data_IF_847429869550
#
_entry.id   IF_847429869550
#
_cell.length_a   1.000
_cell.length_b   1.000
_cell.length_c   1.000
_cell.angle_alpha   90.00
_cell.angle_beta   90.00
_cell.angle_gamma   90.00
#
_symmetry.space_group_name_H-M   'P 1'
#
loop_
_entity.id
_entity.type
_entity.pdbx_description
1 polymer ?
#
# COMPACT_ATOMS: atom_id res chain seq x y z
N UNK A 1 22.59 -19.81 -10.60
CA UNK A 1 22.26 -20.04 -9.92
C UNK A 1 22.02 -18.77 -8.54
N UNK A 2 20.36 -19.79 -8.24
CA UNK A 2 19.05 -18.65 -8.64
C UNK A 2 19.07 -18.25 -6.62
N UNK A 3 18.21 -16.78 -6.80
CA UNK A 3 18.18 -16.76 -5.70
C UNK A 3 17.00 -17.09 -4.87
N UNK A 4 16.80 -17.00 -3.55
CA UNK A 4 15.64 -17.29 -2.75
C UNK A 4 14.34 -16.91 -3.08
N UNK A 5 13.33 -16.84 -3.46
CA UNK A 5 12.49 -15.99 -3.27
C UNK A 5 12.05 -15.53 -1.59
N UNK A 6 11.81 -14.07 -2.03
CA UNK A 6 11.29 -13.14 -1.11
C UNK A 6 9.63 -13.95 -0.12
N UNK A 7 10.08 -15.03 0.44
CA UNK A 7 8.84 -15.83 1.22
C UNK A 7 9.20 -16.37 2.54
N UNK A 8 9.84 -15.44 3.80
CA UNK A 8 9.79 -15.49 4.91
C UNK A 8 10.34 -14.52 6.06
N UNK A 9 9.14 -14.42 6.76
CA UNK A 9 9.20 -13.18 7.92
C UNK A 9 10.71 -13.56 8.83
N UNK A 10 11.24 -12.82 8.86
CA UNK A 10 12.97 -13.68 9.77
C UNK A 10 12.69 -13.38 11.11
N UNK A 11 12.70 -14.21 11.93
CA UNK A 11 12.92 -14.51 13.09
C UNK A 11 13.82 -13.44 14.07
N UNK A 12 13.04 -12.73 15.20
CA UNK A 12 13.57 -11.89 15.58
C UNK A 12 14.12 -11.86 17.10
N UNK A 13 15.23 -13.03 16.64
CA UNK A 13 16.78 -13.41 17.79
C UNK A 13 17.27 -11.80 18.19
N UNK A 14 17.24 -11.47 18.98
CA UNK A 14 18.40 -10.18 19.58
C UNK A 14 19.98 -10.08 18.46
N UNK A 15 19.47 -9.67 17.27
CA UNK A 15 20.74 -9.13 16.51
C UNK A 15 21.21 -7.64 16.64
N UNK A 16 22.65 -7.17 16.58
CA UNK A 16 22.68 -5.62 17.07
C UNK A 16 23.20 -5.22 15.35
N UNK A 17 22.40 -4.19 15.10
CA UNK A 17 22.74 -4.07 13.38
C UNK A 17 24.02 -2.71 13.96
N UNK A 18 25.03 -2.68 13.42
CA UNK A 18 25.96 -1.74 13.68
C UNK A 18 25.89 -0.01 13.41
N UNK A 19 25.77 0.53 14.32
CA UNK A 19 25.32 1.18 14.35
C UNK A 19 25.95 3.09 13.09
N UNK A 20 27.05 2.27 13.07
CA UNK A 20 28.07 3.41 12.11
C UNK A 20 28.38 3.31 10.87
N UNK A 21 27.83 3.52 10.09
CA UNK A 21 28.27 3.42 8.38
C UNK A 21 26.78 3.59 7.38
N UNK A 22 27.07 3.30 6.26
CA UNK A 22 26.09 3.83 5.09
C UNK A 22 25.95 2.18 4.76
N UNK A 23 24.67 2.03 3.93
CA UNK A 23 24.36 1.07 2.89
C UNK A 23 24.09 1.48 1.64
N UNK A 24 24.31 0.77 0.71
CA UNK A 24 24.39 0.82 -0.58
C UNK A 24 22.65 0.21 -0.97
N UNK A 25 21.42 1.37 -1.31
CA UNK A 25 20.21 0.33 -1.54
C UNK A 25 19.92 0.36 -3.31
N UNK A 26 20.43 -0.78 -3.59
CA UNK A 26 20.12 -0.46 -5.72
C UNK A 26 18.71 -0.88 -5.38
N UNK A 27 18.31 0.39 -6.08
CA UNK A 27 16.63 0.88 -6.66
C UNK A 27 16.21 -0.01 -8.07
N UNK A 28 15.08 -0.32 -8.42
CA UNK A 28 14.65 -0.94 -9.60
C UNK A 28 15.68 -1.31 -10.57
N UNK A 29 14.81 -1.84 -11.78
CA UNK A 29 15.78 -2.59 -12.77
C UNK A 29 16.93 -2.34 -13.40
N UNK A 30 17.29 -0.70 -13.21
CA UNK A 30 18.52 -0.29 -13.61
C UNK A 30 19.72 -0.08 -12.31
N UNK A 31 19.48 -0.44 -11.55
CA UNK A 31 20.07 -1.17 -10.18
C UNK A 31 20.30 0.45 -9.25
N UNK A 32 19.86 1.36 -9.67
CA UNK A 32 19.99 3.06 -8.78
C UNK A 32 20.06 3.10 -7.47
N UNK A 33 21.85 3.48 -7.38
CA UNK A 33 22.23 3.18 -6.17
C UNK A 33 21.91 4.53 -5.24
N UNK A 34 21.25 4.30 -4.06
CA UNK A 34 21.36 5.38 -2.84
C UNK A 34 22.02 4.89 -1.68
N UNK A 35 22.81 5.95 -1.17
CA UNK A 35 23.96 6.11 0.27
C UNK A 35 22.58 6.29 1.31
N UNK A 36 22.44 5.30 1.94
CA UNK A 36 21.49 5.54 3.09
C UNK A 36 22.66 5.68 4.94
N UNK A 37 22.57 6.22 6.00
CA UNK A 37 22.65 5.88 7.35
C UNK A 37 22.25 4.85 7.42
N UNK A 38 22.95 3.62 7.90
CA UNK A 38 22.19 2.65 8.70
C UNK A 38 21.43 2.51 9.97
N UNK A 39 21.70 3.58 10.76
CA UNK A 39 21.82 3.59 12.03
C UNK A 39 20.07 4.48 11.74
N UNK A 40 19.65 5.57 10.91
CA UNK A 40 18.59 5.98 10.48
C UNK A 40 17.62 4.47 10.00
N UNK A 41 18.12 4.07 8.57
CA UNK A 41 17.48 2.82 8.50
C UNK A 41 17.23 1.66 9.14
N UNK A 42 17.80 1.32 9.87
CA UNK A 42 17.59 0.33 11.00
C UNK A 42 16.53 0.42 12.24
N UNK A 43 16.92 2.08 12.78
CA UNK A 43 15.99 2.72 13.96
C UNK A 43 14.07 2.61 12.80
N UNK A 44 14.32 2.86 11.47
CA UNK A 44 13.14 2.61 11.07
C UNK A 44 12.11 1.84 10.70
N UNK A 45 13.31 0.56 10.46
CA UNK A 45 12.49 -0.67 10.01
C UNK A 45 13.27 -1.56 10.54
N UNK A 46 12.52 -2.58 11.17
CA UNK A 46 13.09 -3.82 11.66
C UNK A 46 13.47 -4.95 10.63
N UNK A 47 12.50 -4.84 9.59
CA UNK A 47 13.55 -5.75 8.64
C UNK A 47 14.85 -5.33 8.17
N UNK A 48 15.19 -4.12 7.54
CA UNK A 48 16.79 -3.77 7.36
C UNK A 48 17.62 -3.74 8.26
N UNK A 49 17.10 -3.78 9.84
CA UNK A 49 17.96 -4.12 11.24
C UNK A 49 18.22 -5.64 11.09
N UNK A 50 17.14 -6.43 10.74
CA UNK A 50 17.56 -7.76 10.89
C UNK A 50 18.44 -8.31 9.24
N UNK A 51 18.43 -7.43 8.44
CA UNK A 51 18.62 -7.67 6.95
C UNK A 51 20.33 -7.34 6.90
N UNK A 52 20.62 -6.17 7.94
CA UNK A 52 21.88 -5.67 7.93
C UNK A 52 23.12 -6.07 9.17
N UNK A 53 22.27 -7.16 10.17
CA UNK A 53 22.54 -7.67 11.33
C UNK A 53 24.26 -8.16 10.77
N UNK A 54 25.48 -8.24 11.26
CA UNK A 54 26.41 -8.81 11.64
C UNK A 54 26.49 -10.21 11.43
N UNK A 55 27.07 -11.19 10.42
CA UNK A 55 27.25 -12.39 10.60
C UNK A 55 25.88 -13.32 10.67
N UNK A 56 24.82 -12.71 10.29
CA UNK A 56 23.57 -13.31 9.80
C UNK A 56 23.11 -13.32 8.00
N UNK A 57 23.34 -12.75 7.02
CA UNK A 57 23.38 -12.74 5.79
C UNK A 57 24.35 -12.01 5.17
N UNK A 58 23.91 -12.23 3.74
CA UNK A 58 25.33 -11.87 3.00
C UNK A 58 25.03 -10.32 2.45
N UNK A 59 23.86 -10.11 2.90
CA UNK A 59 24.01 -8.04 3.11
C UNK A 59 24.89 -7.33 4.08
N UNK A 60 24.56 -8.29 4.77
CA UNK A 60 25.22 -7.56 5.77
C UNK A 60 27.11 -7.47 5.92
N UNK A 61 27.13 -8.50 4.97
CA UNK A 61 29.04 -8.34 4.37
C UNK A 61 28.96 -7.43 3.38
N UNK A 62 28.03 -7.45 2.39
CA UNK A 62 28.06 -6.38 1.08
C UNK A 62 27.95 -5.22 1.05
N UNK A 63 27.31 -4.65 2.42
CA UNK A 63 26.97 -3.67 2.66
C UNK A 63 25.84 -2.79 1.65
N UNK A 64 24.97 -3.44 0.52
CA UNK A 64 24.23 -3.91 -0.20
C UNK A 64 23.03 -4.23 -0.29
N UNK A 65 21.91 -3.95 -0.57
CA UNK A 65 20.95 -4.27 -0.85
C UNK A 65 19.96 -4.53 -1.89
N UNK A 66 19.10 -5.10 -2.84
CA UNK A 66 18.70 -4.92 -3.85
C UNK A 66 16.88 -4.55 -3.56
N UNK A 67 16.48 -3.78 -3.67
CA UNK A 67 15.05 -3.64 -4.33
C UNK A 67 14.42 -3.23 -5.44
N UNK A 68 14.60 -4.81 -6.45
CA UNK A 68 14.82 -4.81 -7.94
C UNK A 68 12.53 -4.18 -8.53
N UNK A 69 12.13 -4.29 -7.57
CA UNK A 69 10.10 -4.15 -7.36
C UNK A 69 9.99 -2.92 -7.27
N UNK A 70 10.78 -1.67 -7.01
CA UNK A 70 10.31 -0.67 -6.34
C UNK A 70 11.14 0.56 -7.02
N UNK A 71 10.11 1.27 -7.48
CA UNK A 71 10.53 2.65 -8.18
C UNK A 71 10.97 3.62 -8.02
N UNK A 72 12.73 4.50 -8.43
CA UNK A 72 13.47 4.70 -7.88
C UNK A 72 12.70 6.45 -7.42
N UNK A 73 11.89 6.74 -8.44
CA UNK A 73 11.20 7.97 -8.33
C UNK A 73 10.76 8.00 -7.08
N UNK A 74 9.56 7.05 -6.68
CA UNK A 74 8.81 6.69 -5.22
C UNK A 74 10.11 6.60 -4.23
N UNK A 75 11.37 6.09 -4.10
CA UNK A 75 12.04 5.49 -3.53
C UNK A 75 12.61 6.92 -2.94
N UNK A 76 13.31 7.70 -3.91
CA UNK A 76 13.82 8.81 -3.88
C UNK A 76 12.73 10.07 -3.02
N UNK A 77 11.61 10.19 -3.55
CA UNK A 77 10.53 11.13 -3.02
C UNK A 77 10.05 10.96 -1.91
N UNK A 78 9.55 9.41 -1.32
CA UNK A 78 9.04 9.34 -0.48
C UNK A 78 9.90 8.79 0.73
N UNK A 79 10.78 7.92 0.39
CA UNK A 79 10.83 6.72 1.55
C UNK A 79 12.37 7.69 1.83
N UNK A 80 13.34 8.30 0.97
CA UNK A 80 14.15 9.22 1.62
C UNK A 80 14.20 10.18 2.27
N UNK A 81 12.96 10.99 1.83
CA UNK A 81 12.72 12.13 2.52
C UNK A 81 12.01 11.83 3.57
N UNK A 82 11.29 10.60 4.06
CA UNK A 82 10.71 10.01 5.44
C UNK A 82 12.13 9.40 6.42
N UNK A 83 12.72 9.00 5.47
CA UNK A 83 14.29 8.55 6.82
C UNK A 83 14.61 10.15 7.33
N UNK A 84 14.72 11.30 6.24
CA UNK A 84 15.46 12.02 6.90
C UNK A 84 15.01 13.51 7.00
N UNK A 85 13.63 13.33 7.61
CA UNK A 85 12.87 14.88 8.05
C UNK A 85 11.66 14.07 8.47
N UNK A 86 11.48 12.65 8.51
CA UNK A 86 9.93 12.53 9.02
C UNK A 86 9.10 12.24 8.80
N UNK A 87 8.63 13.34 7.41
CA UNK A 87 7.55 14.14 6.57
C UNK A 87 7.38 12.93 5.55
N UNK A 88 6.52 13.03 5.59
CA UNK A 88 5.84 13.20 3.85
C UNK A 88 5.60 13.50 3.03
N UNK A 89 5.88 13.84 1.67
CA UNK A 89 5.29 14.89 0.65
C UNK A 89 3.81 15.41 0.38
N UNK A 90 3.30 16.30 0.64
CA UNK A 90 2.06 16.43 0.08
C UNK A 90 1.48 16.07 -1.40
N UNK A 91 2.78 15.97 -2.50
CA UNK A 91 2.47 15.78 -3.70
C UNK A 91 2.90 14.34 -3.77
N UNK A 92 2.46 13.43 -2.66
CA UNK A 92 2.52 11.62 -3.33
C UNK A 92 1.58 10.89 -3.51
N UNK A 93 0.52 11.82 -4.32
CA UNK A 93 -0.76 11.21 -4.42
C UNK A 93 -0.50 9.84 -5.36
N UNK A 94 1.00 10.23 -6.47
CA UNK A 94 0.94 9.18 -7.46
C UNK A 94 1.70 8.12 -6.53
N UNK A 95 2.23 8.16 -5.88
CA UNK A 95 3.04 7.31 -5.09
C UNK A 95 2.79 6.77 -3.85
N UNK A 96 1.44 6.92 -3.33
CA UNK A 96 0.96 6.36 -2.03
C UNK A 96 0.51 5.02 -2.00
N UNK A 97 0.40 4.42 -2.72
CA UNK A 97 -0.32 3.16 -2.67
C UNK A 97 1.29 2.37 -2.76
N UNK A 98 2.19 2.57 -3.68
CA UNK A 98 3.50 1.81 -3.74
C UNK A 98 4.39 1.91 -2.66
N UNK A 99 4.23 3.34 -2.07
CA UNK A 99 4.91 4.05 -0.86
C UNK A 99 4.16 3.11 0.24
N UNK A 100 3.16 2.87 0.06
CA UNK A 100 2.37 2.00 1.53
C UNK A 100 2.72 0.43 1.23
N UNK A 101 2.89 0.28 0.14
CA UNK A 101 3.42 -1.55 -0.18
C UNK A 101 4.47 -1.55 0.09
N UNK A 102 5.28 -0.16 0.01
CA UNK A 102 6.73 -0.44 0.45
C UNK A 102 7.12 -0.37 1.53
N UNK A 103 6.28 0.12 2.33
CA UNK A 103 6.52 0.42 3.67
C UNK A 103 5.69 -1.02 4.82
N UNK A 104 5.41 -1.73 4.02
CA UNK A 104 4.51 -2.92 4.34
C UNK A 104 5.44 -3.78 4.00
N UNK A 105 6.10 -3.80 2.96
CA UNK A 105 7.02 -4.85 2.34
C UNK A 105 8.41 -5.12 3.41
N UNK A 106 8.88 -3.84 3.36
CA UNK A 106 10.54 -4.05 4.48
C UNK A 106 9.92 -3.29 5.34
N UNK A 107 8.54 -3.21 6.03
CA UNK A 107 8.74 -3.46 7.56
C UNK A 107 9.09 -1.36 8.46
N UNK A 108 7.75 -0.79 7.65
CA UNK A 108 8.43 0.58 8.15
C UNK A 108 6.88 0.77 8.45
N UNK A 109 7.11 0.55 10.36
CA UNK A 109 5.64 0.68 10.69
C UNK A 109 5.28 1.89 10.86
N UNK A 110 5.88 3.22 10.98
CA UNK A 110 5.90 4.67 11.51
C UNK A 110 5.43 5.15 9.93
N UNK A 111 6.03 5.19 8.83
CA UNK A 111 5.63 5.60 7.36
C UNK A 111 4.39 4.69 6.91
N UNK A 112 4.31 3.66 7.07
CA UNK A 112 2.79 3.01 6.95
C UNK A 112 1.65 3.89 7.78
N UNK A 113 2.00 4.13 8.97
CA UNK A 113 0.88 5.22 9.77
C UNK A 113 0.86 6.48 9.44
N UNK A 114 1.90 7.18 8.94
CA UNK A 114 1.79 8.14 8.44
C UNK A 114 1.17 8.66 7.19
N UNK A 115 1.68 7.84 6.32
CA UNK A 115 0.89 7.69 4.55
C UNK A 115 -0.63 7.30 4.88
N UNK A 116 -0.87 6.35 5.87
CA UNK A 116 -2.60 6.22 6.10
C UNK A 116 -3.18 7.37 6.45
N UNK A 117 -2.57 8.16 7.51
CA UNK A 117 -3.21 9.46 8.14
C UNK A 117 -3.26 10.91 6.97
N UNK A 118 -2.07 10.54 6.03
CA UNK A 118 -2.57 11.01 4.66
C UNK A 118 -3.37 10.88 3.99
N UNK A 119 -3.41 9.89 3.36
CA UNK A 119 -4.63 8.95 2.62
C UNK A 119 -6.09 9.38 3.34
N UNK A 120 -6.35 9.28 4.92
CA UNK A 120 -7.46 9.85 5.42
C UNK A 120 -7.68 10.97 5.05
N UNK A 121 -6.82 11.89 5.83
CA UNK A 121 -7.06 13.53 5.71
C UNK A 121 -7.26 14.09 4.10
N UNK A 122 -6.88 13.17 2.73
CA UNK A 122 -7.43 13.96 1.38
C UNK A 122 -9.14 13.10 1.15
N UNK A 123 -9.06 12.04 1.35
CA UNK A 123 -10.16 11.50 1.14
C UNK A 123 -11.30 11.63 1.75
N UNK A 124 -10.83 11.82 3.32
CA UNK A 124 -12.16 11.53 4.06
C UNK A 124 -12.12 13.35 4.47
N UNK A 125 -11.21 13.75 5.00
CA UNK A 125 -11.37 15.59 5.07
C UNK A 125 -11.43 16.29 4.58
N UNK A 126 -10.83 16.00 3.59
CA UNK A 126 -10.85 17.07 1.95
C UNK A 126 -11.50 17.17 1.02
N UNK A 127 -11.39 16.15 0.07
CA UNK A 127 -11.90 15.70 -0.86
C UNK A 127 -13.22 14.98 -1.36
N UNK A 128 -13.90 14.21 -0.48
CA UNK A 128 -14.91 13.45 -0.41
C UNK A 128 -15.16 12.37 -1.63
N UNK A 129 -13.81 12.43 -2.58
CA UNK A 129 -13.37 11.44 -3.79
C UNK A 129 -13.38 10.56 -3.44
N UNK A 130 -13.15 9.22 -4.80
CA UNK A 130 -12.75 7.91 -4.16
C UNK A 130 -11.85 7.57 -5.12
N UNK A 131 -10.69 6.73 -4.35
CA UNK A 131 -9.47 6.52 -5.25
C UNK A 131 -9.83 5.62 -6.21
N UNK A 132 -9.03 5.94 -7.21
CA UNK A 132 -9.62 5.34 -8.53
C UNK A 132 -9.50 3.89 -8.73
N UNK A 133 -10.29 2.84 -9.55
CA UNK A 133 -10.13 1.52 -9.52
C UNK A 133 -8.84 0.69 -9.58
N UNK A 134 -8.08 1.46 -10.33
CA UNK A 134 -6.41 1.77 -10.38
C UNK A 134 -5.94 1.53 -9.50
N UNK A 135 -6.11 1.89 -8.62
CA UNK A 135 -5.53 1.96 -7.14
C UNK A 135 -5.87 0.99 -6.10
N UNK A 136 -7.56 0.91 -5.88
CA UNK A 136 -7.69 -0.55 -5.28
C UNK A 136 -7.64 -1.71 -5.90
N UNK A 137 -7.37 -2.23 -7.29
CA UNK A 137 -6.78 -3.52 -7.99
C UNK A 137 -5.02 -3.45 -7.31
N UNK A 138 -5.00 -2.57 -7.49
CA UNK A 138 -2.81 -1.92 -7.06
C UNK A 138 -2.47 -2.48 -5.54
N UNK A 139 -3.45 -2.16 -4.62
CA UNK A 139 -3.59 -2.22 -2.96
C UNK A 139 -3.69 -3.59 -2.63
N UNK A 140 -4.53 -3.96 -3.25
CA UNK A 140 -5.63 -5.53 -2.82
C UNK A 140 -4.50 -6.37 -3.69
N UNK A 141 -4.24 -6.29 -4.44
CA UNK A 141 -2.96 -7.15 -5.06
C UNK A 141 -1.27 -7.79 -4.50
N UNK A 142 -1.27 -6.12 -3.97
CA UNK A 142 0.18 -6.30 -3.25
C UNK A 142 0.16 -6.02 -1.74
N UNK A 143 -1.64 -6.27 -1.07
CA UNK A 143 -1.38 -6.12 0.31
C UNK A 143 -2.26 -6.89 1.01
N UNK A 144 -2.44 -7.62 2.00
CA UNK A 144 -3.59 -8.00 2.73
C UNK A 144 -4.87 -7.50 2.42
N UNK A 145 -5.86 -8.07 2.87
CA UNK A 145 -7.09 -7.43 2.26
C UNK A 145 -7.59 -7.18 4.01
N UNK A 146 -7.18 -7.34 4.80
CA UNK A 146 -6.98 -6.82 6.13
C UNK A 146 -6.53 -6.12 7.15
N UNK A 147 -5.42 -5.02 5.94
CA UNK A 147 -4.55 -4.09 6.74
C UNK A 147 -5.53 -3.12 6.23
N UNK A 148 -4.85 -1.66 7.24
CA UNK A 148 -5.91 -0.99 7.37
C UNK A 148 -6.32 0.19 6.32
N UNK A 149 -5.23 0.09 5.24
CA UNK A 149 -5.56 0.99 3.91
C UNK A 149 -6.89 0.05 3.11
N UNK A 150 -6.63 -0.88 2.77
CA UNK A 150 -7.67 -1.63 2.09
C UNK A 150 -9.06 -1.56 3.12
N UNK A 151 -8.86 -1.94 4.13
CA UNK A 151 -10.33 -1.83 5.06
C UNK A 151 -10.90 -0.17 4.97
N UNK A 152 -10.17 0.94 4.96
CA UNK A 152 -10.38 2.37 4.85
C UNK A 152 -10.72 2.59 3.36
N UNK A 153 -10.76 1.77 1.93
CA UNK A 153 -10.96 1.83 0.66
C UNK A 153 -12.54 1.12 1.08
N UNK A 154 -12.68 0.02 1.18
CA UNK A 154 -13.84 -0.91 1.36
C UNK A 154 -14.78 0.26 2.21
N UNK A 155 -14.26 0.79 3.22
CA UNK A 155 -15.26 1.91 3.95
C UNK A 155 -16.00 3.25 3.53
N UNK A 156 -14.75 3.76 2.33
CA UNK A 156 -14.97 5.10 1.53
C UNK A 156 -15.63 4.60 0.75
N UNK A 157 -15.65 3.45 -0.30
CA UNK A 157 -16.86 3.02 -1.51
C UNK A 157 -17.94 2.42 -0.63
N UNK A 158 -17.92 2.41 0.67
CA UNK A 158 -18.63 1.43 1.08
C UNK A 158 -19.85 2.43 1.50
N UNK A 159 -19.25 3.56 1.99
CA UNK A 159 -20.31 5.01 2.00
C UNK A 159 -20.93 5.76 1.20
N UNK A 160 -19.41 6.03 -0.18
CA UNK A 160 -20.00 7.13 -1.13
C UNK A 160 -20.41 6.31 -2.10
N UNK A 161 -19.82 5.63 -2.45
CA UNK A 161 -20.58 4.73 -3.93
C UNK A 161 -21.70 4.22 -4.26
N UNK A 162 -21.92 4.85 -5.57
CA UNK A 162 -23.10 4.64 -6.50
C UNK A 162 -22.44 4.40 -7.94
N UNK A 163 -23.84 4.09 -8.74
CA UNK A 163 -23.23 3.26 -10.16
C UNK A 163 -23.23 4.44 -10.92
N UNK A 164 -23.48 5.43 -10.71
CA UNK A 164 -23.03 6.84 -11.83
C UNK A 164 -21.95 7.60 -11.31
N UNK A 165 -21.03 7.25 -10.18
CA UNK A 165 -20.20 7.83 -9.71
C UNK A 165 -18.57 7.54 -10.82
N UNK A 166 -18.95 6.19 -11.34
CA UNK A 166 -17.79 5.89 -12.23
C UNK A 166 -17.73 6.40 -13.52
N UNK A 167 -16.44 7.27 -13.82
CA UNK A 167 -15.71 7.40 -15.30
C UNK A 167 -15.51 6.46 -15.82
N UNK A 168 -15.83 6.87 -16.97
CA UNK A 168 -15.01 5.85 -18.59
C UNK A 168 -13.96 4.75 -17.69
N UNK A 169 -12.96 5.44 -17.21
CA UNK A 169 -11.69 4.82 -16.82
C UNK A 169 -12.03 3.85 -15.96
N UNK A 170 -12.54 3.99 -14.87
CA UNK A 170 -12.63 3.33 -13.84
C UNK A 170 -14.16 2.14 -14.16
N UNK A 171 -15.27 3.16 -14.88
CA UNK A 171 -16.04 1.64 -15.71
C UNK A 171 -15.60 0.57 -16.29
N UNK A 172 -14.43 0.79 -16.85
CA UNK A 172 -13.87 -0.18 -17.51
C UNK A 172 -12.91 -1.19 -16.84
N UNK A 173 -12.45 -0.90 -15.63
CA UNK A 173 -11.51 -1.60 -14.44
C UNK A 173 -12.88 -2.61 -13.66
N UNK A 174 -13.35 -2.45 -13.45
CA UNK A 174 -15.08 -2.77 -12.74
C UNK A 174 -14.84 -3.82 -12.92
N UNK A 175 -14.79 -4.79 -14.06
CA UNK A 175 -14.82 -6.12 -14.10
C UNK A 175 -13.23 -6.95 -13.69
N UNK A 176 -11.88 -6.14 -13.28
CA UNK A 176 -11.27 -6.43 -12.32
C UNK A 176 -10.74 -6.07 -11.17
N UNK A 177 -11.69 -5.81 -10.45
CA UNK A 177 -11.72 -5.68 -9.02
C UNK A 177 -11.82 -6.37 -8.56
N UNK A 178 -10.72 -6.60 -7.46
CA UNK A 178 -10.66 -7.86 -6.58
C UNK A 178 -11.93 -8.39 -5.75
N UNK A 179 -11.64 -9.99 -6.47
CA UNK A 179 -13.35 -10.48 -5.10
C UNK A 179 -13.11 -10.36 -3.43
N UNK A 180 -12.01 -10.01 -3.44
CA UNK A 180 -11.10 -9.31 -1.55
C UNK A 180 -11.76 -8.16 -1.28
N UNK A 181 -11.78 -7.39 -2.31
CA UNK A 181 -12.75 -5.84 -2.10
C UNK A 181 -14.19 -5.84 -2.09
N UNK A 182 -14.38 -6.69 -3.64
CA UNK A 182 -16.17 -6.56 -3.55
C UNK A 182 -16.64 -7.60 -2.56
N UNK A 183 -17.04 -8.47 -2.07
CA UNK A 183 -17.50 -8.75 -0.51
C UNK A 183 -17.91 -7.89 0.05
N UNK A 184 -16.70 -7.22 0.59
CA UNK A 184 -16.57 -6.59 1.93
C UNK A 184 -17.52 -5.47 1.40
N UNK A 185 -17.15 -4.77 0.68
CA UNK A 185 -18.26 -3.81 -0.35
C UNK A 185 -19.70 -4.07 -0.52
N UNK A 186 -19.71 -5.28 -0.83
CA UNK A 186 -21.29 -5.73 -0.64
C UNK A 186 -22.20 -6.09 0.19
N UNK A 187 -21.10 -6.52 1.79
CA UNK A 187 -21.83 -6.49 2.86
C UNK A 187 -22.05 -5.26 3.27
N UNK A 188 -21.14 -4.32 3.54
CA UNK A 188 -21.43 -2.86 3.64
C UNK A 188 -22.72 -2.02 2.68
N UNK A 189 -22.56 -2.43 1.37
CA UNK A 189 -24.06 -1.76 0.80
C UNK A 189 -24.67 -2.21 1.40
N UNK A 190 -25.13 -3.53 1.51
CA UNK A 190 -26.32 -4.66 1.86
C UNK A 190 -26.79 -4.00 2.81
N UNK A 191 -25.76 -3.65 3.98
CA UNK A 191 -25.95 -3.22 5.56
C UNK A 191 -26.63 -1.63 5.56
N UNK A 192 -26.58 -0.73 4.74
CA UNK A 192 -27.50 0.23 4.41
C UNK A 192 -28.68 0.19 4.91
N UNK A 193 -29.18 0.81 5.75
CA UNK A 193 -30.65 1.15 6.62
C UNK A 193 -31.62 1.75 5.33
N UNK A 194 -32.92 0.69 4.51
CA UNK A 194 -33.14 1.53 3.98
C UNK A 194 -34.05 2.65 4.43
N UNK A 195 -33.46 3.49 4.31
CA UNK A 195 -34.38 4.72 5.12
C UNK A 195 -34.78 6.03 3.50
N UNK A 196 -34.00 5.99 2.85
CA UNK A 196 -34.56 6.47 1.55
C UNK A 196 -35.27 5.59 0.64
N UNK A 197 -36.50 6.42 -0.10
CA UNK A 197 -37.15 5.45 -1.10
C UNK A 197 -36.30 4.95 -2.40
N UNK A 198 -36.37 4.31 -2.82
CA UNK A 198 -36.36 3.26 -3.92
C UNK A 198 -35.38 2.70 -4.00
N UNK A 199 -36.28 1.11 -3.82
CA UNK A 199 -35.67 0.13 -4.77
C UNK A 199 -36.46 -1.03 -5.16
N UNK A 200 -37.93 -0.43 -5.22
CA UNK A 200 -39.07 -1.80 -5.92
C UNK A 200 -38.22 -1.47 -7.25
N UNK A 201 -37.53 -2.48 -7.66
CA UNK A 201 -36.90 -3.16 -8.92
C UNK A 201 -38.52 -3.22 -8.93
N UNK A 202 -39.26 -3.06 -10.41
CA UNK A 202 -40.82 -3.22 -10.79
C UNK A 202 -40.69 -4.56 -10.94
N UNK A 203 -40.55 -5.76 -10.60
CA UNK A 203 -40.48 -6.97 -11.38
C UNK A 203 -41.85 -7.47 -11.50
N UNK A 204 -42.79 -6.39 -11.64
CA UNK A 204 -43.95 -6.59 -12.62
C UNK A 204 -43.24 -6.75 -14.13
N UNK A 205 -42.35 -5.92 -14.68
CA UNK A 205 -41.75 -6.35 -16.19
C UNK A 205 -41.42 -7.97 -16.29
N UNK A 206 -41.57 -8.72 -15.77
CA UNK A 206 -41.50 -10.36 -15.36
C UNK A 206 -42.78 -11.03 -15.46
N UNK A 207 -43.69 -10.35 -15.56
CA UNK A 207 -44.96 -10.79 -14.98
C UNK A 207 -45.74 -10.72 -16.35
N UNK A 208 -45.24 -10.00 -17.30
CA UNK A 208 -45.93 -9.99 -18.54
C UNK A 208 -45.71 -10.81 -19.96
N UNK A 209 -45.11 -12.10 -19.95
CA UNK A 209 -45.09 -13.28 -20.85
C UNK A 209 -46.32 -13.71 -20.65
N UNK A 210 -47.11 -13.96 -21.26
CA UNK A 210 -48.10 -14.69 -21.84
C UNK A 210 -48.11 -15.19 -23.52
#
# INVERSE_FOLDING_TARGET
MTAPKANARPDLGSTTCSEHGVVTLKVGPDEKAFLIHKSILCAQSPYFRAALAEGRWKEGQDNAIALDETDPAMFSQLVVNWLYTGEVPDNIRDSVEAGYIFADRYDFPELRSKILGEVYSYYVARNYLLPSYKVIIQAFENLPPTCKLCELYVDLYGSRWYTEVDNEEDAALREQLPTSFILPLMERLGGREIGGEGCEHDLAYYSEQK
#
